data_IF_470381205831
#
_entry.id   IF_470381205831
#
_cell.length_a   1.000
_cell.length_b   1.000
_cell.length_c   1.000
_cell.angle_alpha   90.00
_cell.angle_beta   90.00
_cell.angle_gamma   90.00
#
_symmetry.space_group_name_H-M   'P 1'
#
loop_
_entity.id
_entity.type
_entity.pdbx_description
1 polymer ?
#
# COMPACT_ATOMS: atom_id res chain seq x y z
N UNK A 1 3.92 -24.07 29.04
CA UNK A 1 4.38 -24.26 28.03
C UNK A 1 3.57 -22.85 27.09
N UNK A 2 5.32 -21.99 26.84
CA UNK A 2 4.94 -20.72 26.06
C UNK A 2 4.87 -21.33 25.07
N UNK A 3 3.74 -20.18 24.67
CA UNK A 3 3.56 -19.96 22.69
C UNK A 3 4.67 -20.48 22.19
N UNK A 4 3.73 -20.94 21.04
CA UNK A 4 3.65 -20.52 19.40
C UNK A 4 3.25 -19.65 18.72
N UNK A 5 3.83 -18.48 19.40
CA UNK A 5 3.30 -16.95 18.47
C UNK A 5 3.98 -17.31 17.30
N UNK A 6 2.46 -17.52 16.26
CA UNK A 6 3.24 -17.80 14.57
C UNK A 6 4.04 -17.04 14.57
N UNK A 7 5.24 -16.87 13.60
CA UNK A 7 6.04 -16.04 13.01
C UNK A 7 5.35 -14.83 12.60
N UNK A 8 5.25 -13.50 12.90
CA UNK A 8 5.00 -12.87 12.40
C UNK A 8 5.58 -12.20 10.91
N UNK A 9 4.98 -12.62 9.69
CA UNK A 9 6.00 -12.51 8.46
C UNK A 9 5.89 -11.35 8.34
N UNK A 10 6.61 -10.45 8.78
CA UNK A 10 7.35 -9.26 8.71
C UNK A 10 8.76 -9.12 8.34
N UNK A 11 8.88 -8.99 6.97
CA UNK A 11 10.94 -8.95 6.98
C UNK A 11 11.01 -7.40 7.02
N UNK A 12 12.17 -6.99 7.49
CA UNK A 12 13.00 -6.10 7.59
C UNK A 12 13.85 -5.66 6.22
N UNK A 13 13.53 -4.73 5.75
CA UNK A 13 14.18 -4.67 4.01
C UNK A 13 15.23 -3.34 4.46
N UNK A 14 15.13 -2.72 5.31
CA UNK A 14 16.35 -2.00 5.52
C UNK A 14 15.79 -1.37 7.14
N UNK A 15 16.80 -1.25 7.87
CA UNK A 15 16.90 -0.43 8.97
C UNK A 15 18.21 0.86 9.32
N UNK A 16 17.27 2.18 9.53
CA UNK A 16 17.70 3.13 9.67
C UNK A 16 17.59 3.39 11.47
N UNK A 17 18.77 4.22 11.37
CA UNK A 17 18.89 4.30 13.06
C UNK A 17 17.26 5.10 13.47
N UNK A 18 16.28 5.77 12.82
CA UNK A 18 15.22 6.61 13.23
C UNK A 18 14.39 5.74 12.89
N UNK A 19 14.38 4.50 11.75
CA UNK A 19 12.93 3.79 11.34
C UNK A 19 13.35 2.82 10.64
N UNK A 20 12.27 1.99 10.49
CA UNK A 20 12.73 0.55 9.77
C UNK A 20 11.52 0.39 8.43
N UNK A 21 12.25 0.41 7.30
CA UNK A 21 11.46 -0.30 6.23
C UNK A 21 11.39 -1.39 6.16
N UNK A 22 9.84 -2.28 6.37
CA UNK A 22 9.70 -3.55 6.69
C UNK A 22 8.58 -3.90 5.15
N UNK A 23 8.65 -5.00 5.03
CA UNK A 23 7.25 -5.30 4.25
C UNK A 23 6.60 -6.18 4.98
N UNK A 24 5.16 -5.90 5.01
CA UNK A 24 4.14 -6.52 5.73
C UNK A 24 3.22 -7.22 4.49
N UNK A 25 2.91 -8.81 5.07
CA UNK A 25 1.89 -9.67 4.25
C UNK A 25 0.58 -9.26 5.15
N UNK A 26 -0.58 -9.48 3.92
CA UNK A 26 -2.02 -8.30 4.24
C UNK A 26 -2.82 -9.48 5.47
N UNK A 27 -1.98 -10.78 5.91
CA UNK A 27 -2.49 -11.35 7.24
C UNK A 27 -2.11 -10.84 8.54
N UNK A 28 -1.51 -9.64 8.71
CA UNK A 28 -1.16 -9.12 9.75
C UNK A 28 -1.50 -8.16 10.29
N UNK A 29 -2.93 -7.84 10.95
CA UNK A 29 -3.29 -6.69 11.70
C UNK A 29 -2.21 -5.63 12.17
N UNK A 30 -2.34 -4.24 11.59
CA UNK A 30 -1.39 -2.92 12.36
C UNK A 30 -2.54 -1.99 12.73
N UNK A 31 -1.74 -1.16 13.76
CA UNK A 31 -2.74 -0.08 13.95
C UNK A 31 -3.22 1.01 13.38
N UNK A 32 -3.71 2.03 13.25
CA UNK A 32 -4.44 2.90 12.65
C UNK A 32 -3.75 4.35 12.99
N UNK A 33 -2.47 4.25 12.60
CA UNK A 33 -1.59 4.99 12.25
C UNK A 33 -1.96 5.60 11.16
N UNK A 34 -1.18 6.52 10.45
CA UNK A 34 -1.93 7.74 9.16
C UNK A 34 -1.15 7.01 8.56
N UNK A 35 0.35 6.62 8.49
CA UNK A 35 1.12 6.01 7.35
C UNK A 35 0.86 4.48 7.33
N UNK A 36 0.11 4.02 8.01
CA UNK A 36 -0.27 2.67 7.70
C UNK A 36 -0.90 2.37 6.29
N UNK A 37 -0.90 1.01 6.42
CA UNK A 37 -2.36 0.55 5.23
C UNK A 37 -3.52 -0.27 5.80
N UNK A 38 -4.50 -0.09 5.03
CA UNK A 38 -5.51 -0.67 5.70
C UNK A 38 -5.42 -2.22 5.95
N UNK A 39 -6.50 -2.55 6.96
CA UNK A 39 -6.38 -4.14 7.52
C UNK A 39 -6.16 -5.12 5.99
N UNK A 40 -5.70 -5.84 5.98
CA UNK A 40 -5.97 -6.79 4.93
C UNK A 40 -5.32 -6.58 3.74
N UNK A 41 -4.05 -4.94 3.72
CA UNK A 41 -3.14 -4.79 2.75
C UNK A 41 -2.01 -5.09 2.66
N UNK A 42 -0.60 -4.94 1.99
CA UNK A 42 0.05 -5.83 2.21
C UNK A 42 1.41 -4.65 1.71
N UNK A 43 2.57 -4.56 2.07
CA UNK A 43 3.77 -4.45 0.99
C UNK A 43 4.71 -3.52 1.91
N UNK A 44 5.31 -2.36 1.58
CA UNK A 44 6.29 -1.45 2.27
C UNK A 44 5.16 -0.33 2.96
N UNK A 45 6.06 -0.41 4.56
CA UNK A 45 5.42 0.05 5.66
C UNK A 45 6.76 1.16 6.39
N UNK A 46 6.59 1.75 7.15
CA UNK A 46 7.58 2.59 8.13
C UNK A 46 7.12 2.61 9.20
N UNK A 47 7.87 1.85 9.96
CA UNK A 47 8.32 1.63 11.53
C UNK A 47 8.71 2.32 11.99
N UNK A 48 9.01 3.49 12.88
CA UNK A 48 9.44 4.38 13.45
C UNK A 48 10.04 3.71 14.95
N UNK A 49 11.48 3.96 15.43
CA UNK A 49 11.61 3.40 16.69
C UNK A 49 11.35 4.50 17.56
N UNK A 50 11.23 5.96 17.01
CA UNK A 50 11.23 7.47 17.90
C UNK A 50 9.65 7.80 17.86
N UNK A 51 9.55 8.45 18.77
CA UNK A 51 8.42 8.66 19.21
C UNK A 51 7.91 10.19 18.12
N UNK A 52 6.22 10.16 17.38
CA UNK A 52 5.61 10.77 17.24
C UNK A 52 5.91 12.04 15.89
N UNK A 53 7.45 12.53 16.06
CA UNK A 53 7.79 13.76 15.42
C UNK A 53 8.31 13.56 14.05
N UNK A 54 9.09 12.04 13.80
CA UNK A 54 9.39 11.39 12.53
C UNK A 54 8.26 11.14 11.76
N UNK A 55 6.91 10.90 11.90
CA UNK A 55 6.17 10.29 11.47
C UNK A 55 5.50 11.57 10.53
N UNK A 56 5.34 12.95 10.85
CA UNK A 56 5.15 13.97 10.12
C UNK A 56 5.90 14.23 9.03
N UNK A 57 6.97 14.26 9.02
CA UNK A 57 7.41 14.48 7.80
C UNK A 57 7.89 13.26 6.90
N UNK A 58 7.57 12.18 7.03
CA UNK A 58 7.10 10.89 6.55
C UNK A 58 5.91 10.43 6.11
N UNK A 59 5.35 11.32 6.22
CA UNK A 59 3.65 10.90 5.54
C UNK A 59 3.75 11.42 4.02
N UNK A 60 4.39 12.80 3.84
CA UNK A 60 4.75 13.56 2.41
C UNK A 60 5.79 12.52 1.72
N UNK A 61 6.42 11.00 2.25
CA UNK A 61 7.31 10.43 1.07
C UNK A 61 6.36 9.45 0.10
N UNK A 62 6.90 9.60 -1.17
CA UNK A 62 6.05 8.91 -2.13
C UNK A 62 6.51 8.33 -2.32
N UNK A 63 5.24 7.11 -2.85
CA UNK A 63 4.35 5.85 -2.47
C UNK A 63 4.10 5.50 -4.11
N UNK A 64 4.30 4.15 -4.43
CA UNK A 64 3.33 3.44 -5.63
C UNK A 64 2.31 2.46 -5.11
N UNK A 65 1.38 2.55 -5.15
CA UNK A 65 0.25 1.39 -4.71
C UNK A 65 -0.04 0.90 -6.34
N UNK A 66 -0.46 -0.07 -5.77
CA UNK A 66 -1.09 -1.66 -6.66
C UNK A 66 -2.62 -2.16 -6.33
N UNK A 67 -3.60 -1.75 -7.10
CA UNK A 67 -5.02 -2.03 -6.21
C UNK A 67 -6.02 -2.51 -7.29
N UNK A 68 -6.75 -3.53 -6.73
CA UNK A 68 -7.77 -4.27 -8.00
C UNK A 68 -9.18 -3.90 -7.29
N UNK A 69 -10.32 -3.26 -8.22
CA UNK A 69 -11.13 -2.39 -7.85
C UNK A 69 -12.28 -3.23 -8.76
N UNK A 70 -13.45 -3.34 -8.29
CA UNK A 70 -14.66 -3.50 -8.94
C UNK A 70 -14.91 -2.81 -10.38
N UNK A 71 -15.63 -3.19 -11.37
CA UNK A 71 -15.92 -2.50 -12.83
C UNK A 71 -14.85 -1.67 -13.48
N UNK A 72 -15.34 -1.13 -14.32
CA UNK A 72 -14.27 -0.21 -15.26
C UNK A 72 -13.77 1.01 -14.60
N UNK A 73 -12.47 1.00 -15.33
CA UNK A 73 -11.99 2.36 -14.14
C UNK A 73 -11.70 4.11 -15.14
N UNK A 74 -12.40 3.33 -16.22
CA UNK A 74 -12.13 4.63 -17.21
C UNK A 74 -13.36 5.64 -16.43
N UNK A 75 -14.53 5.17 -16.67
CA UNK A 75 -15.45 6.00 -16.46
C UNK A 75 -15.79 7.36 -14.94
N UNK A 76 -14.26 6.36 -14.24
CA UNK A 76 -13.73 7.04 -12.48
C UNK A 76 -12.87 8.27 -12.66
N UNK A 77 -12.36 7.81 -13.26
CA UNK A 77 -10.83 8.50 -13.57
C UNK A 77 -11.42 10.36 -14.12
N UNK A 78 -12.25 10.35 -15.46
CA UNK A 78 -12.14 11.56 -15.78
C UNK A 78 -12.97 12.43 -15.19
N UNK A 79 -13.71 11.55 -13.70
CA UNK A 79 -14.25 12.13 -12.58
C UNK A 79 -13.39 12.61 -11.88
N UNK A 80 -12.54 12.29 -11.61
CA UNK A 80 -11.46 12.41 -10.22
C UNK A 80 -10.03 12.31 -10.40
N UNK A 81 -10.12 13.68 -10.96
CA UNK A 81 -8.91 14.85 -10.81
C UNK A 81 -9.03 14.82 -9.10
N UNK A 82 -8.30 13.96 -8.50
CA UNK A 82 -7.78 14.35 -7.55
C UNK A 82 -5.97 14.78 -7.23
N UNK A 83 -5.91 16.58 -7.42
CA UNK A 83 -4.65 16.89 -7.55
C UNK A 83 -3.64 16.56 -6.97
N UNK A 84 -3.55 15.21 -5.81
CA UNK A 84 -2.19 14.67 -5.18
C UNK A 84 -2.16 13.50 -5.82
N UNK A 85 -2.98 12.95 -6.39
CA UNK A 85 -3.11 11.31 -6.87
C UNK A 85 -2.66 11.24 -8.37
N UNK A 86 -1.87 10.32 -8.81
CA UNK A 86 -1.70 10.15 -10.13
C UNK A 86 -2.32 8.62 -9.99
N UNK A 87 -2.58 8.43 -11.69
CA UNK A 87 -3.45 6.70 -11.76
C UNK A 87 -2.75 6.38 -13.04
N UNK A 88 -2.81 5.31 -13.46
CA UNK A 88 -2.40 4.60 -14.15
C UNK A 88 -3.46 3.38 -14.34
N UNK A 89 -4.62 2.87 -15.35
CA UNK A 89 -4.65 1.56 -15.61
C UNK A 89 -3.72 0.85 -16.03
N UNK A 90 -3.46 -0.44 -14.85
CA UNK A 90 -2.30 -1.33 -15.73
C UNK A 90 -3.00 -2.10 -16.47
N UNK A 91 -4.13 -3.29 -15.96
CA UNK A 91 -4.42 -4.23 -16.68
C UNK A 91 -6.24 -3.94 -16.56
N UNK A 92 -7.02 -4.87 -17.36
CA UNK A 92 -8.46 -4.46 -17.12
C UNK A 92 -8.97 -5.66 -18.00
N UNK A 93 -9.84 -6.78 -17.09
CA UNK A 93 -9.93 -8.19 -17.21
C UNK A 93 -12.00 -8.44 -16.89
N UNK A 94 -13.04 -8.54 -17.55
CA UNK A 94 -13.89 -8.14 -17.30
C UNK A 94 -14.32 -7.42 -16.54
N UNK A 95 -15.32 -7.20 -15.69
CA UNK A 95 -15.78 -6.10 -14.36
C UNK A 95 -14.66 -5.88 -13.34
N UNK A 96 -13.51 -5.55 -13.65
CA UNK A 96 -12.36 -5.65 -13.14
C UNK A 96 -11.09 -4.76 -13.33
N UNK A 97 -10.51 -4.02 -12.23
CA UNK A 97 -9.46 -2.95 -12.97
C UNK A 97 -8.34 -3.27 -11.90
N UNK A 98 -6.78 -3.63 -12.47
CA UNK A 98 -6.18 -3.34 -11.50
C UNK A 98 -5.28 -1.68 -11.92
N UNK A 99 -5.24 -1.61 -11.25
CA UNK A 99 -4.74 0.39 -10.87
C UNK A 99 -3.75 0.17 -10.36
N UNK A 100 -2.44 1.26 -10.94
CA UNK A 100 -1.71 2.17 -10.45
C UNK A 100 -1.89 3.13 -9.87
N UNK A 101 -1.57 3.36 -8.28
CA UNK A 101 -2.21 4.85 -7.80
C UNK A 101 -0.30 5.50 -7.26
N UNK A 102 -0.01 6.23 -7.68
CA UNK A 102 1.34 7.44 -7.36
C UNK A 102 0.61 8.25 -6.52
N UNK A 103 0.68 8.41 -4.92
CA UNK A 103 0.88 9.34 -4.02
C UNK A 103 1.73 9.28 -3.47
N UNK A 104 1.26 9.42 -1.87
CA UNK A 104 2.44 9.53 -0.77
C UNK A 104 2.34 8.40 0.37
N UNK A 105 2.74 8.77 1.63
CA UNK A 105 2.21 7.35 2.44
C UNK A 105 1.03 7.43 3.27
N UNK A 106 0.50 8.17 3.34
CA UNK A 106 -1.17 8.61 4.05
C UNK A 106 -1.96 7.64 2.58
N UNK A 107 -1.62 7.95 1.47
CA UNK A 107 -2.39 7.56 0.22
C UNK A 107 -3.00 6.18 0.42
N UNK A 108 -2.73 5.48 1.59
CA UNK A 108 -2.96 4.11 1.33
C UNK A 108 -4.32 3.81 2.46
N UNK A 109 -4.27 4.45 3.36
CA UNK A 109 -5.48 4.62 4.28
C UNK A 109 -6.64 5.03 3.54
N UNK A 110 -6.10 6.33 2.81
CA UNK A 110 -7.75 7.18 2.10
C UNK A 110 -8.05 6.46 1.10
N UNK A 111 -7.42 5.83 0.35
CA UNK A 111 -7.99 4.92 -1.15
C UNK A 111 -8.68 4.18 -0.73
N UNK A 112 -8.51 3.69 0.28
CA UNK A 112 -10.00 2.41 1.00
C UNK A 112 -11.09 3.00 1.38
N UNK A 113 -11.14 4.21 2.57
CA UNK A 113 -12.50 4.61 2.24
C UNK A 113 -12.22 5.47 1.25
N UNK A 114 -12.17 6.11 0.52
CA UNK A 114 -12.62 6.79 -0.79
C UNK A 114 -12.93 5.88 -1.94
N UNK A 115 -12.74 4.90 -2.34
CA UNK A 115 -12.99 4.14 -3.20
C UNK A 115 -14.32 3.35 -2.69
N UNK A 116 -14.91 2.94 -2.04
CA UNK A 116 -15.76 2.56 -1.13
C UNK A 116 -16.93 4.02 -1.32
N UNK A 117 -16.76 4.95 -1.19
CA UNK A 117 -17.88 6.04 -0.96
C UNK A 117 -18.26 6.75 -2.59
N UNK A 118 -16.96 6.16 -3.81
CA UNK A 118 -17.16 5.98 -5.27
C UNK A 118 -18.27 4.93 -5.65
N UNK A 119 -18.66 4.20 -4.65
CA UNK A 119 -19.22 3.12 -5.39
C UNK A 119 -18.60 1.68 -6.02
N UNK A 120 -17.11 2.18 -6.20
CA UNK A 120 -16.39 1.27 -6.75
C UNK A 120 -15.26 0.24 -5.61
N UNK A 121 -15.63 -0.54 -4.60
CA UNK A 121 -14.68 -1.17 -4.16
C UNK A 121 -13.40 -1.67 -4.61
N UNK A 122 -12.07 -1.22 -3.37
CA UNK A 122 -11.07 -2.48 -4.10
C UNK A 122 -11.61 -4.05 -3.37
N UNK A 123 -10.85 -4.76 -4.15
CA UNK A 123 -11.61 -6.22 -4.00
C UNK A 123 -10.65 -6.55 -2.90
N UNK A 124 -11.44 -8.09 -2.59
CA UNK A 124 -11.38 -9.00 -1.78
C UNK A 124 -10.78 -10.05 -2.65
N UNK A 125 -9.35 -10.53 -2.16
CA UNK A 125 -9.26 -12.20 -2.13
C UNK A 125 -9.59 -12.44 -1.12
N UNK A 126 -10.39 -13.48 -0.36
CA UNK A 126 -10.56 -14.14 1.24
C UNK A 126 -10.23 -13.02 2.16
N UNK A 127 -9.44 -13.06 3.24
CA UNK A 127 -9.18 -12.17 3.81
C UNK A 127 -8.23 -10.30 3.64
N UNK A 128 -7.95 -10.81 2.24
CA UNK A 128 -6.82 -9.79 1.75
C UNK A 128 -7.56 -8.78 1.15
N UNK A 129 -7.35 -7.86 1.54
CA UNK A 129 -7.79 -6.61 0.44
C UNK A 129 -6.79 -6.88 -0.56
N UNK A 130 -7.05 -6.15 -1.79
CA UNK A 130 -6.77 -6.57 -2.68
C UNK A 130 -5.85 -5.07 -3.05
N UNK A 131 -5.12 -4.52 -2.28
CA UNK A 131 -3.95 -3.34 -2.05
C UNK A 131 -2.85 -3.50 -1.46
N UNK A 132 -1.84 -3.28 -2.29
CA UNK A 132 -0.05 -3.46 -2.07
C UNK A 132 0.33 -1.98 -2.52
N UNK A 133 1.31 -1.90 -1.62
CA UNK A 133 2.15 -0.84 -1.53
C UNK A 133 3.41 -1.32 -1.94
N UNK A 134 3.79 -0.99 -3.49
CA UNK A 134 4.77 -1.89 -3.96
C UNK A 134 6.16 -0.63 -3.94
N UNK A 135 6.00 0.65 -3.76
CA UNK A 135 7.40 1.29 -4.03
C UNK A 135 7.03 2.22 -3.10
N UNK A 136 7.78 2.90 -2.43
CA UNK A 136 8.24 3.99 -1.73
C UNK A 136 9.79 4.35 -1.62
N UNK A 137 9.59 5.85 -2.17
CA UNK A 137 10.49 6.78 -2.48
C UNK A 137 11.22 7.23 -1.18
N UNK A 138 12.60 6.77 -0.18
CA UNK A 138 13.08 8.09 1.24
C UNK A 138 13.90 8.51 0.98
N UNK A 139 13.75 9.50 1.50
CA UNK A 139 14.82 10.76 1.53
C UNK A 139 15.52 10.18 2.05
N UNK A 140 17.22 10.28 1.68
CA UNK A 140 18.34 10.08 2.88
C UNK A 140 18.88 11.13 3.13
N UNK A 141 19.13 11.49 4.59
CA UNK A 141 19.84 12.51 5.22
C UNK A 141 21.54 12.90 4.50
N UNK A 142 21.95 11.33 4.26
CA UNK A 142 23.13 11.02 3.63
C UNK A 142 24.02 11.42 2.34
N UNK A 143 22.29 11.53 1.64
CA UNK A 143 22.77 11.98 -0.08
C UNK A 143 21.68 12.52 -0.90
N UNK A 144 21.53 13.89 -0.92
CA UNK A 144 20.37 14.50 -1.74
C UNK A 144 19.81 13.58 -2.81
N UNK A 145 19.82 12.44 -2.74
CA UNK A 145 19.04 11.52 -3.86
C UNK A 145 18.62 10.72 -3.25
N UNK A 146 16.82 10.57 -3.43
CA UNK A 146 16.16 9.62 -3.05
C UNK A 146 16.46 8.16 -2.74
N UNK A 147 16.00 7.39 -2.54
CA UNK A 147 16.17 5.89 -2.53
C UNK A 147 15.10 5.36 -2.66
N UNK A 148 15.06 4.22 -3.59
CA UNK A 148 13.66 3.78 -4.17
C UNK A 148 13.77 2.43 -3.55
N UNK A 149 13.20 2.04 -2.95
CA UNK A 149 12.71 0.45 -2.34
C UNK A 149 11.49 0.02 -2.99
N UNK A 150 11.69 -1.18 -3.58
CA UNK A 150 10.70 -2.14 -4.05
C UNK A 150 10.85 -2.84 -3.36
N UNK A 151 9.05 -3.42 -3.33
CA UNK A 151 8.86 -4.84 -3.33
C UNK A 151 8.18 -5.91 -4.13
N UNK A 152 8.19 -7.21 -4.06
CA UNK A 152 7.70 -7.86 -5.04
C UNK A 152 6.14 -7.45 -4.80
N UNK A 153 5.35 -8.04 -5.74
CA UNK A 153 4.10 -8.28 -6.11
C UNK A 153 3.98 -9.99 -5.45
N UNK A 154 3.51 -9.89 -4.21
CA UNK A 154 2.61 -10.86 -3.65
C UNK A 154 2.22 -12.04 -4.62
N UNK A 155 2.19 -13.56 -4.46
CA UNK A 155 2.11 -14.70 -5.49
C UNK A 155 0.54 -14.81 -5.58
N UNK A 156 -0.02 -14.56 -4.06
CA UNK A 156 -1.72 -14.58 -3.74
C UNK A 156 -2.45 -13.06 -3.92
N UNK A 157 -1.70 -12.38 -4.32
CA UNK A 157 -2.16 -10.76 -5.27
C UNK A 157 -2.49 -11.62 -6.77
N UNK A 158 -3.46 -11.66 -6.94
CA UNK A 158 -3.47 -12.42 -8.17
C UNK A 158 -3.66 -11.76 -9.45
N UNK A 159 -2.65 -11.87 -10.28
CA UNK A 159 -2.25 -11.32 -11.55
C UNK A 159 -3.13 -11.86 -12.54
N UNK A 160 -3.77 -12.45 -12.38
CA UNK A 160 -5.06 -12.93 -13.07
C UNK A 160 -6.18 -12.91 -12.14
N UNK A 161 -7.00 -12.25 -12.31
CA UNK A 161 -8.85 -12.71 -11.14
C UNK A 161 -9.32 -13.80 -12.26
N UNK A 162 -8.96 -14.33 -13.03
CA UNK A 162 -10.23 -15.34 -14.29
C UNK A 162 -10.02 -16.72 -13.52
N UNK A 163 -8.99 -17.06 -12.02
CA UNK A 163 -9.37 -18.64 -11.67
C UNK A 163 -9.64 -18.59 -10.42
N UNK A 164 -10.48 -17.18 -10.04
CA UNK A 164 -11.21 -17.21 -8.41
C UNK A 164 -12.99 -16.98 -9.02
#
# INVERSE_FOLDING_TARGET
MLSNLEETSMQIIKDYDDFKIINLDAKDPRPEEPTSLPVGSSGLMVSSSKDGAYLEEMVSWPATYLMWVAGDWEPLVDRLVIDRWHWALVHQVYQRSLIRVAGDLTTGQQLGAWWSEQGVPILNAGSRLMLHRQNLQVPTTKVSQRQIINTHIPADFPRNFNHL
#
